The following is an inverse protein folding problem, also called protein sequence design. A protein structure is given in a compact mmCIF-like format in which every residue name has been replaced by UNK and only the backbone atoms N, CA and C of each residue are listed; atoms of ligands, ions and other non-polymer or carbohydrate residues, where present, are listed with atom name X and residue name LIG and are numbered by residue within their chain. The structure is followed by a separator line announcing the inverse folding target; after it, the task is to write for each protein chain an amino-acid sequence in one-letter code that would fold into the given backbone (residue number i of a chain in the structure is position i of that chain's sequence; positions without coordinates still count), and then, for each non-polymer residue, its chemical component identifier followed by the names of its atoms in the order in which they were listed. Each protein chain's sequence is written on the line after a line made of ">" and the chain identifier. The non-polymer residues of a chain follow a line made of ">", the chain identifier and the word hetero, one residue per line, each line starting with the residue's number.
data_IF_610515562243
#
_entry.id   IF_610515562243
#
_cell.length_a   1.000
_cell.length_b   1.000
_cell.length_c   1.000
_cell.angle_alpha   90.00
_cell.angle_beta   90.00
_cell.angle_gamma   90.00
#
_symmetry.space_group_name_H-M   'P 1'
#
loop_
_entity.id
_entity.type
_entity.pdbx_description
1 polymer ?
#
# COMPACT_ATOMS: atom_id res chain seq x y z
N UNK A 1 -13.58 -25.96 5.82
CA UNK A 1 -14.23 -26.19 5.46
C UNK A 1 -12.93 -25.99 3.72
N UNK A 2 -12.43 -24.81 3.68
CA UNK A 2 -11.31 -25.14 2.50
C UNK A 2 -10.45 -25.68 2.89
N UNK A 3 -9.96 -25.98 4.31
CA UNK A 3 -8.41 -27.05 3.90
C UNK A 3 -8.70 -28.53 3.44
N UNK A 4 -10.13 -29.03 3.25
CA UNK A 4 -10.49 -30.27 2.63
C UNK A 4 -10.61 -30.05 1.40
N UNK A 5 -11.15 -28.92 0.51
CA UNK A 5 -10.86 -28.48 -0.18
C UNK A 5 -9.55 -28.41 -1.25
N UNK A 6 -8.82 -28.18 -0.59
CA UNK A 6 -7.37 -27.89 -0.63
C UNK A 6 -6.14 -29.12 -1.23
N UNK A 7 -6.89 -30.49 -0.24
CA UNK A 7 -6.60 -31.59 -0.18
C UNK A 7 -7.03 -32.06 -1.03
N UNK A 8 -8.57 -32.04 -1.11
CA UNK A 8 -9.00 -33.29 -2.09
C UNK A 8 -8.67 -32.60 -3.29
N UNK A 9 -7.72 -31.45 -3.82
CA UNK A 9 -7.74 -30.76 -5.35
C UNK A 9 -6.14 -30.93 -5.38
N UNK A 10 -5.54 -31.39 -4.31
CA UNK A 10 -4.39 -31.46 -3.99
C UNK A 10 -3.26 -29.70 -4.75
N UNK A 11 -4.24 -29.05 -4.20
CA UNK A 11 -3.82 -27.66 -4.63
C UNK A 11 -2.19 -27.30 -4.15
N UNK A 12 -1.44 -26.77 -4.38
CA UNK A 12 0.16 -26.33 -3.83
C UNK A 12 -0.05 -24.98 -3.04
N UNK A 13 0.26 -25.22 -2.19
CA UNK A 13 0.22 -24.05 -1.02
C UNK A 13 0.79 -22.56 -1.50
N UNK A 14 1.96 -22.42 -2.78
CA UNK A 14 2.25 -21.65 -3.60
C UNK A 14 0.95 -20.99 -4.92
N UNK A 15 0.13 -21.61 -5.30
CA UNK A 15 -1.29 -21.57 -5.69
C UNK A 15 -2.22 -20.79 -5.11
N UNK A 16 -2.15 -20.56 -4.04
CA UNK A 16 -3.27 -19.94 -3.35
C UNK A 16 -2.59 -18.66 -2.73
N UNK A 17 -3.00 -17.89 -3.26
CA UNK A 17 -3.01 -16.49 -2.89
C UNK A 17 -3.84 -15.77 -2.71
N UNK A 18 -3.78 -14.65 -1.17
CA UNK A 18 -4.54 -14.02 -0.72
C UNK A 18 -4.43 -12.35 -0.89
N UNK A 19 -4.76 -12.01 -1.23
CA UNK A 19 -4.71 -10.68 -1.96
C UNK A 19 -5.99 -9.08 -1.48
N UNK A 20 -5.43 -7.89 -0.88
CA UNK A 20 -6.77 -7.27 -0.43
C UNK A 20 -5.91 -5.74 -0.55
N UNK A 21 -6.88 -5.03 -0.58
CA UNK A 21 -6.41 -3.57 -0.88
C UNK A 21 -6.84 -2.36 0.64
N UNK A 22 -5.90 -1.72 0.52
CA UNK A 22 -5.30 -0.78 1.57
C UNK A 22 -5.37 0.30 1.18
N UNK A 23 -6.04 1.93 1.85
CA UNK A 23 -5.84 2.55 1.72
C UNK A 23 -4.96 3.41 2.31
N UNK A 24 -3.66 4.44 1.67
CA UNK A 24 -2.64 4.68 2.65
C UNK A 24 -2.80 5.85 2.18
N UNK A 25 -2.55 7.24 3.06
CA UNK A 25 -2.11 8.77 2.86
C UNK A 25 -0.95 9.15 2.74
N UNK A 26 -1.06 10.50 1.85
CA UNK A 26 0.79 10.90 1.22
C UNK A 26 1.52 11.39 2.74
N UNK A 27 0.45 12.03 3.78
CA UNK A 27 1.03 12.45 5.24
C UNK A 27 0.89 10.93 6.45
N UNK A 28 1.80 10.75 6.51
CA UNK A 28 2.62 9.84 7.82
C UNK A 28 2.98 10.88 9.12
N UNK A 29 2.29 11.76 9.83
CA UNK A 29 2.69 12.61 10.78
C UNK A 29 3.32 11.72 11.68
N UNK A 30 4.85 11.92 11.54
CA UNK A 30 5.49 11.22 12.93
C UNK A 30 5.49 12.22 14.34
N UNK A 31 4.98 11.41 15.34
CA UNK A 31 4.97 11.96 16.58
C UNK A 31 6.30 12.75 17.31
N UNK A 32 7.18 12.98 16.59
CA UNK A 32 8.18 12.86 17.09
C UNK A 32 9.01 14.63 16.42
N UNK A 33 8.93 15.83 16.29
CA UNK A 33 9.12 17.08 16.28
C UNK A 33 10.46 17.30 16.65
N UNK A 34 11.58 18.27 16.17
CA UNK A 34 12.65 18.95 16.65
C UNK A 34 12.11 20.18 16.30
N UNK A 35 12.04 20.93 17.69
CA UNK A 35 11.62 22.49 18.07
C UNK A 35 12.81 23.15 19.21
N UNK A 36 12.85 24.50 19.01
CA UNK A 36 13.23 25.45 20.18
C UNK A 36 13.07 25.13 21.09
N UNK A 37 14.06 25.02 22.14
CA UNK A 37 13.03 24.37 23.63
C UNK A 37 12.95 25.99 24.39
N UNK A 38 11.53 25.70 24.37
CA UNK A 38 10.70 26.36 24.94
C UNK A 38 9.44 27.26 24.38
N UNK A 39 10.00 26.76 23.32
CA UNK A 39 8.13 26.83 21.97
C UNK A 39 7.44 25.95 22.77
N UNK A 40 6.06 27.28 22.89
CA UNK A 40 4.79 26.49 23.48
C UNK A 40 3.95 25.92 22.81
N UNK A 41 4.40 25.83 21.26
CA UNK A 41 3.27 25.35 19.83
C UNK A 41 4.20 24.54 19.10
N UNK A 42 4.17 23.34 18.57
CA UNK A 42 5.17 22.42 17.93
C UNK A 42 4.47 22.58 16.48
N UNK A 43 4.56 22.97 15.30
CA UNK A 43 3.86 22.86 13.89
C UNK A 43 3.92 21.16 13.59
N UNK A 44 3.25 20.77 13.49
CA UNK A 44 3.63 19.00 12.71
C UNK A 44 3.38 20.13 10.99
N UNK A 45 4.49 19.52 10.39
CA UNK A 45 5.18 19.54 9.10
C UNK A 45 3.70 18.61 8.21
N UNK A 46 3.22 18.94 7.27
CA UNK A 46 1.99 17.60 6.53
C UNK A 46 2.33 18.74 5.20
N UNK A 47 2.04 18.28 3.95
CA UNK A 47 2.18 18.28 2.58
C UNK A 47 1.11 18.85 2.14
N UNK A 48 -0.19 19.08 3.03
CA UNK A 48 -1.52 20.31 3.21
C UNK A 48 -2.06 18.60 1.85
N UNK A 49 -2.03 17.51 1.89
CA UNK A 49 -3.15 16.67 1.02
C UNK A 49 -3.94 15.83 1.84
N UNK A 50 -3.88 16.10 2.85
CA UNK A 50 -4.57 15.11 4.33
C UNK A 50 -5.27 14.24 3.78
N UNK A 51 -6.54 14.89 2.66
CA UNK A 51 -7.70 14.17 2.19
C UNK A 51 -6.66 13.33 1.25
N UNK A 52 -5.89 13.32 0.20
CA UNK A 52 -5.34 12.61 -1.00
C UNK A 52 -4.57 11.14 -0.28
N UNK A 53 -5.13 10.17 -0.50
CA UNK A 53 -4.44 9.30 -0.47
C UNK A 53 -4.69 7.68 -2.05
N UNK A 54 -3.86 7.06 -1.93
CA UNK A 54 -3.16 6.29 -2.63
C UNK A 54 -3.84 4.86 -2.40
N UNK A 55 -4.33 3.75 -3.24
CA UNK A 55 -4.33 2.57 -2.52
C UNK A 55 -3.26 1.40 -3.10
N UNK A 56 -2.78 1.11 -1.86
CA UNK A 56 -1.37 -0.35 -1.67
C UNK A 56 -2.32 -2.04 -2.03
N UNK A 57 -2.39 -2.51 -2.84
CA UNK A 57 -2.94 -4.17 -3.18
C UNK A 57 -1.32 -5.17 -2.76
N UNK A 58 -1.43 -5.48 -1.71
CA UNK A 58 -0.82 -6.24 -0.94
C UNK A 58 -1.32 -7.98 -1.25
N UNK A 59 -0.69 -8.69 -1.99
CA UNK A 59 -0.66 -10.10 -1.85
C UNK A 59 0.47 -11.41 -1.02
N UNK A 60 -0.18 -12.21 -0.28
CA UNK A 60 0.65 -13.42 -0.25
C UNK A 60 0.27 -14.80 -0.36
N UNK A 61 1.11 -15.68 -0.91
CA UNK A 61 0.99 -17.15 -1.51
C UNK A 61 0.51 -17.48 0.17
N UNK A 62 -0.22 -18.82 0.34
CA UNK A 62 -0.36 -19.31 1.52
C UNK A 62 1.19 -20.45 2.02
N UNK A 63 1.78 -20.16 1.19
CA UNK A 63 3.59 -20.95 1.32
C UNK A 63 4.17 -19.80 2.24
N UNK A 64 3.73 -18.29 2.40
CA UNK A 64 4.65 -17.00 3.26
C UNK A 64 4.76 -16.40 2.15
N UNK A 65 5.10 -16.90 0.96
CA UNK A 65 5.80 -16.12 -0.27
C UNK A 65 5.01 -14.68 -0.14
N UNK A 66 5.62 -13.15 -0.24
CA UNK A 66 5.08 -12.00 -0.57
C UNK A 66 5.43 -11.64 -1.61
N UNK A 67 3.87 -11.14 -2.37
CA UNK A 67 3.98 -10.62 -3.55
C UNK A 67 4.28 -9.49 -3.43
N UNK A 68 4.92 -8.75 -4.99
CA UNK A 68 5.30 -7.56 -5.17
C UNK A 68 4.20 -6.48 -4.70
N UNK A 69 4.40 -5.30 -3.68
CA UNK A 69 3.33 -4.51 -3.84
C UNK A 69 2.71 -3.99 -5.10
N UNK A 70 1.37 -3.59 -5.64
CA UNK A 70 0.79 -2.73 -6.22
C UNK A 70 0.52 -1.66 -5.37
N UNK A 71 0.75 -0.35 -5.95
CA UNK A 71 0.31 0.97 -5.64
C UNK A 71 -0.24 1.79 -7.30
N UNK A 72 -1.59 2.20 -6.52
CA UNK A 72 -2.55 2.61 -7.42
C UNK A 72 -2.90 3.90 -6.90
N UNK A 73 -2.35 4.76 -8.07
CA UNK A 73 -2.65 6.36 -7.78
C UNK A 73 -4.09 6.34 -8.49
N UNK A 74 -4.99 7.80 -8.01
CA UNK A 74 -6.08 8.18 -8.20
C UNK A 74 -6.42 9.13 -9.16
N UNK A 75 -6.28 8.98 -10.52
CA UNK A 75 -5.38 9.45 -11.57
C UNK A 75 -5.74 8.64 -13.37
N UNK A 76 -5.73 9.46 -14.03
CA UNK A 76 -6.08 8.76 -15.44
C UNK A 76 -4.77 8.42 -16.12
N UNK A 77 -3.64 9.05 -15.71
CA UNK A 77 -2.24 8.95 -16.20
C UNK A 77 -0.90 8.42 -15.47
N UNK A 78 -0.07 7.84 -15.46
CA UNK A 78 1.03 8.25 -14.66
C UNK A 78 1.86 8.90 -14.69
N UNK A 79 2.46 9.86 -13.82
CA UNK A 79 3.29 10.36 -13.99
C UNK A 79 4.69 10.12 -14.50
N UNK A 80 5.68 10.60 -15.55
CA UNK A 80 6.66 10.70 -15.72
C UNK A 80 8.14 10.82 -15.04
N UNK A 81 8.07 9.28 -14.08
CA UNK A 81 9.13 9.67 -12.78
C UNK A 81 9.86 8.33 -12.85
N UNK A 82 11.07 8.26 -12.18
CA UNK A 82 11.71 7.11 -12.11
C UNK A 82 10.75 6.09 -10.85
N UNK A 83 10.51 5.00 -10.77
CA UNK A 83 9.41 4.46 -10.07
C UNK A 83 10.58 3.33 -8.76
N UNK A 84 10.68 3.39 -7.70
CA UNK A 84 11.33 1.89 -7.02
C UNK A 84 11.41 0.88 -8.00
N UNK A 85 12.54 0.74 -7.36
CA UNK A 85 12.29 -1.23 -8.30
C UNK A 85 11.77 -2.10 -7.17
N UNK A 86 11.39 -3.29 -7.12
CA UNK A 86 10.51 -3.90 -7.13
C UNK A 86 8.53 -3.57 -6.34
N UNK A 87 8.34 -2.50 -7.33
CA UNK A 87 6.78 -2.07 -7.00
C UNK A 87 6.37 -1.73 -8.05
N UNK A 88 4.84 -1.93 -8.55
CA UNK A 88 4.37 -2.60 -9.22
C UNK A 88 3.47 -1.18 -9.10
N UNK A 89 3.76 0.09 -9.88
CA UNK A 89 2.74 1.33 -9.81
C UNK A 89 1.95 1.38 -10.94
N UNK A 90 0.56 1.90 -10.80
CA UNK A 90 -0.47 1.68 -11.63
C UNK A 90 -1.27 3.06 -11.32
N UNK A 91 -2.38 3.72 -12.54
CA UNK A 91 -3.24 4.76 -12.31
C UNK A 91 -4.28 4.25 -12.91
N UNK A 92 -5.56 4.70 -11.98
CA UNK A 92 -6.69 4.62 -11.62
C UNK A 92 -7.46 5.82 -11.47
N UNK A 93 -8.71 6.28 -12.64
CA UNK A 93 -9.31 7.03 -12.08
C UNK A 93 -10.33 6.57 -10.64
N UNK A 94 -10.53 5.89 -10.73
CA UNK A 94 -11.33 5.08 -9.16
C UNK A 94 -10.12 5.18 -7.92
N UNK A 95 -9.24 4.84 -8.31
CA UNK A 95 -7.63 5.19 -7.56
C UNK A 95 -7.76 3.36 -6.37
N UNK A 96 -8.50 2.41 -6.93
CA UNK A 96 -8.76 1.02 -6.63
C UNK A 96 -9.07 0.52 -8.00
N UNK A 97 -8.32 -1.37 -7.65
CA UNK A 97 -9.00 -2.12 -8.83
C UNK A 97 -10.32 -2.10 -9.56
#
# INVERSE_FOLDING_TARGET
>A
YCSKKIADKHIQPSHITNMDEVPLTFDIPVNHTVEKKGTSTVPIRTTGRKKSAFTVVLGCHANGQKLPPMVIFKRKTLPKEKFPAGVIVKANEKGWM
#
